data_IF_130294748222
#
_entry.id   IF_130294748222
#
_cell.length_a   1.000
_cell.length_b   1.000
_cell.length_c   1.000
_cell.angle_alpha   90.00
_cell.angle_beta   90.00
_cell.angle_gamma   90.00
#
_symmetry.space_group_name_H-M   'P 1'
#
loop_
_entity.id
_entity.type
_entity.pdbx_description
1 polymer ?
#
# COMPACT_ATOMS: atom_id res chain seq x y z
N UNK A 1 -14.33 -15.78 -4.92
CA UNK A 1 -13.63 -15.09 -4.27
C UNK A 1 -12.42 -14.59 -4.99
N UNK A 2 -12.39 -13.52 -5.38
CA UNK A 2 -10.71 -13.26 -5.91
C UNK A 2 -9.66 -13.24 -5.06
N UNK A 3 -8.38 -14.14 -5.18
CA UNK A 3 -7.15 -13.92 -5.03
C UNK A 3 -5.68 -13.69 -5.89
N UNK A 4 -5.16 -12.91 -5.44
CA UNK A 4 -3.78 -13.02 -5.79
C UNK A 4 -2.67 -12.78 -4.54
N UNK A 5 -1.19 -13.52 -4.97
CA UNK A 5 -0.22 -13.67 -4.17
C UNK A 5 1.36 -12.78 -4.85
N UNK A 6 1.16 -11.86 -3.73
CA UNK A 6 2.69 -11.28 -3.89
C UNK A 6 3.88 -12.03 -3.35
N UNK A 7 4.43 -12.40 -3.79
CA UNK A 7 6.28 -12.70 -3.27
C UNK A 7 6.92 -11.96 -3.66
N UNK A 8 7.79 -11.98 -3.30
CA UNK A 8 9.53 -10.66 -2.57
C UNK A 8 10.39 -11.90 -3.38
N UNK A 9 11.01 -12.07 -4.70
CA UNK A 9 12.24 -12.91 -5.30
C UNK A 9 13.07 -11.80 -5.11
N UNK A 10 13.34 -10.66 -5.00
CA UNK A 10 14.23 -9.80 -4.99
C UNK A 10 15.22 -10.10 -3.42
N UNK A 11 16.63 -9.52 -3.84
CA UNK A 11 17.18 -9.57 -3.07
C UNK A 11 17.25 -8.69 -1.87
N UNK A 12 16.79 -7.21 -1.71
CA UNK A 12 16.20 -6.69 -0.83
C UNK A 12 14.51 -6.44 -0.37
N UNK A 13 13.85 -5.01 -0.43
CA UNK A 13 12.87 -4.92 0.46
C UNK A 13 11.81 -5.08 -0.90
N UNK A 14 10.61 -5.25 -0.76
CA UNK A 14 9.81 -4.95 -1.83
C UNK A 14 8.30 -4.45 -1.04
N UNK A 15 8.12 -3.15 -1.41
CA UNK A 15 6.89 -2.42 -1.24
C UNK A 15 5.87 -3.04 -1.91
N UNK A 16 4.82 -3.57 -1.29
CA UNK A 16 3.39 -3.92 -2.04
C UNK A 16 2.94 -2.80 -1.43
N UNK A 17 2.47 -2.32 -2.24
CA UNK A 17 0.88 -1.17 -1.92
C UNK A 17 -0.35 -1.74 -2.55
N UNK A 18 -1.50 -1.21 -1.59
CA UNK A 18 -2.88 -1.86 -1.82
C UNK A 18 -3.75 -0.58 -2.34
N UNK A 19 -3.73 -0.43 -3.94
CA UNK A 19 -4.71 0.39 -4.30
C UNK A 19 -6.01 0.16 -4.09
N UNK A 20 -6.98 1.32 -4.18
CA UNK A 20 -6.63 2.55 -4.32
C UNK A 20 -6.52 3.63 -2.92
N UNK A 21 -6.43 2.46 -1.72
CA UNK A 21 -6.13 2.72 -0.46
C UNK A 21 -4.90 3.90 -0.24
N UNK A 22 -3.77 3.59 -0.89
CA UNK A 22 -2.44 3.94 -0.70
C UNK A 22 -1.62 3.58 0.52
N UNK A 23 -2.14 2.01 0.66
CA UNK A 23 -1.52 1.27 1.69
C UNK A 23 -0.71 0.41 1.51
N UNK A 24 0.65 0.44 2.12
CA UNK A 24 1.87 -0.27 1.99
C UNK A 24 2.39 -1.35 3.03
N UNK A 25 2.84 -2.15 2.57
CA UNK A 25 3.02 -3.42 3.07
C UNK A 25 4.91 -4.02 2.46
N UNK A 26 5.36 -4.06 3.54
CA UNK A 26 6.96 -4.32 3.19
C UNK A 26 7.50 -5.86 3.30
N UNK A 27 7.78 -6.19 2.15
CA UNK A 27 8.34 -7.70 2.38
C UNK A 27 9.50 -7.65 2.44
N UNK A 28 10.27 -8.83 3.43
CA UNK A 28 11.49 -8.92 3.42
C UNK A 28 11.42 -10.04 1.99
N UNK A 29 12.90 -10.50 1.83
CA UNK A 29 13.32 -11.58 0.66
C UNK A 29 12.69 -12.82 1.00
N UNK A 30 11.95 -13.21 0.01
CA UNK A 30 10.93 -14.82 0.40
C UNK A 30 10.02 -14.42 1.21
N UNK A 31 9.40 -13.70 1.40
CA UNK A 31 8.05 -12.91 2.07
C UNK A 31 6.92 -13.39 0.70
N UNK A 32 5.90 -13.64 1.34
CA UNK A 32 4.93 -13.63 0.11
C UNK A 32 3.61 -13.48 1.45
N UNK A 33 2.42 -12.45 0.68
CA UNK A 33 1.52 -12.03 0.88
C UNK A 33 0.29 -12.47 0.31
N UNK A 34 -0.87 -12.91 0.54
CA UNK A 34 -2.03 -12.92 -0.23
C UNK A 34 -3.00 -11.98 0.12
N UNK A 35 -3.77 -11.56 -0.82
CA UNK A 35 -4.63 -10.49 -0.95
C UNK A 35 -5.75 -11.08 -1.59
N UNK A 36 -6.97 -11.17 -0.78
CA UNK A 36 -7.93 -11.28 -1.41
C UNK A 36 -9.30 -10.54 -1.18
N UNK A 37 -10.29 -10.64 -2.18
CA UNK A 37 -11.24 -9.47 -2.44
C UNK A 37 -12.13 -10.59 -2.50
N UNK A 38 -13.68 -9.53 -1.32
CA UNK A 38 -14.66 -10.40 -1.75
C UNK A 38 -15.83 -10.92 -3.10
N UNK A 39 -14.95 -10.04 -4.06
CA UNK A 39 -15.14 -10.01 -5.43
C UNK A 39 -15.51 -11.39 -6.23
N UNK A 40 -16.74 -12.01 -6.78
CA UNK A 40 -16.71 -13.03 -7.41
C UNK A 40 -17.33 -12.95 -9.24
N UNK A 41 -17.45 -11.82 -9.43
CA UNK A 41 -17.68 -11.75 -11.18
C UNK A 41 -16.83 -12.58 -11.96
N UNK A 42 -16.70 -12.43 -13.35
CA UNK A 42 -15.80 -12.32 -14.62
C UNK A 42 -15.20 -11.15 -15.06
N UNK A 43 -14.98 -10.06 -14.60
CA UNK A 43 -14.10 -9.22 -14.37
C UNK A 43 -13.20 -8.82 -13.90
N UNK A 44 -12.13 -7.83 -14.27
CA UNK A 44 -10.87 -8.04 -13.55
C UNK A 44 -11.08 -7.63 -12.05
N UNK A 45 -10.60 -8.31 -11.23
CA UNK A 45 -10.28 -8.24 -9.71
C UNK A 45 -8.81 -7.60 -9.24
N UNK A 46 -8.12 -7.98 -9.87
CA UNK A 46 -6.98 -7.10 -9.26
C UNK A 46 -6.14 -6.77 -11.06
N UNK A 47 -5.65 -5.68 -10.81
CA UNK A 47 -4.24 -5.19 -11.48
C UNK A 47 -3.10 -5.12 -10.94
N UNK A 48 -2.06 -5.17 -11.30
CA UNK A 48 -0.68 -5.24 -11.32
C UNK A 48 0.42 -3.95 -11.75
N UNK A 49 0.54 -3.24 -11.13
CA UNK A 49 1.25 -2.25 -11.38
C UNK A 49 3.03 -2.62 -10.97
N UNK A 50 4.04 -2.34 -11.75
CA UNK A 50 5.24 -2.45 -11.25
C UNK A 50 6.14 -1.51 -11.77
N UNK A 51 6.81 -0.33 -10.80
CA UNK A 51 7.47 0.78 -11.59
C UNK A 51 9.04 0.73 -10.82
N UNK A 52 10.06 1.26 -11.10
CA UNK A 52 11.06 1.71 -10.74
C UNK A 52 11.36 3.60 -10.38
N UNK A 53 11.90 3.30 -9.16
CA UNK A 53 12.65 4.60 -8.83
C UNK A 53 13.55 4.29 -8.61
N UNK A 54 14.81 5.00 -8.82
CA UNK A 54 16.25 5.15 -9.04
C UNK A 54 16.53 5.62 -7.85
N UNK A 55 16.08 6.67 -7.08
CA UNK A 55 16.74 6.27 -5.40
C UNK A 55 16.28 5.04 -4.49
N UNK A 56 14.77 4.53 -4.33
CA UNK A 56 14.02 3.24 -4.18
C UNK A 56 15.53 1.88 -4.22
N UNK A 57 15.49 2.03 -5.83
CA UNK A 57 16.53 0.59 -6.38
C UNK A 57 18.18 0.81 -5.53
N UNK A 58 18.57 2.38 -5.67
CA UNK A 58 19.79 2.10 -4.71
C UNK A 58 19.74 1.91 -3.66
N UNK A 59 18.32 2.04 -2.70
CA UNK A 59 18.31 1.67 -1.27
C UNK A 59 18.51 0.36 -1.54
N UNK A 60 17.88 -1.02 -2.79
CA UNK A 60 17.84 -2.09 -2.70
C UNK A 60 16.28 -2.24 -2.65
N UNK A 61 14.97 -1.51 -2.88
CA UNK A 61 13.69 -1.52 -2.34
C UNK A 61 13.38 -1.56 -4.32
N UNK A 62 11.86 -2.34 -3.99
CA UNK A 62 11.40 -2.55 -5.66
C UNK A 62 9.84 -2.16 -5.15
N UNK A 63 9.21 -2.10 -5.90
CA UNK A 63 7.78 -1.33 -5.41
C UNK A 63 6.60 -2.48 -6.61
N UNK A 64 5.69 -2.32 -5.95
CA UNK A 64 4.96 -3.12 -6.81
C UNK A 64 3.31 -2.44 -6.21
N UNK A 65 2.22 -1.75 -6.97
CA UNK A 65 1.00 -2.17 -6.96
C UNK A 65 -0.03 -3.30 -7.42
N UNK A 66 -0.67 -3.44 -6.20
CA UNK A 66 -1.92 -4.21 -6.80
C UNK A 66 -3.31 -3.38 -6.21
N UNK A 67 -3.88 -3.28 -7.68
CA UNK A 67 -4.72 -2.31 -7.35
C UNK A 67 -6.40 -3.40 -7.44
N UNK A 68 -6.95 -2.90 -6.28
CA UNK A 68 -8.51 -3.51 -6.63
C UNK A 68 -9.23 -3.20 -7.70
N UNK A 69 -9.70 -3.58 -8.70
CA UNK A 69 -10.73 -3.33 -9.44
C UNK A 69 -12.05 -3.19 -9.35
N UNK A 70 -12.07 -4.64 -8.75
CA UNK A 70 -13.39 -5.27 -8.55
C UNK A 70 -13.52 -5.77 -7.08
N UNK A 71 -14.42 -5.45 -6.56
CA UNK A 71 -14.91 -5.81 -5.66
C UNK A 71 -14.72 -5.19 -4.40
N UNK A 72 -14.85 -4.97 -2.90
CA UNK A 72 -14.42 -4.38 -1.61
C UNK A 72 -12.61 -3.76 -1.75
N UNK A 73 -12.65 -2.50 -1.78
CA UNK A 73 -11.56 -1.71 -1.54
C UNK A 73 -10.78 -1.94 -0.43
N UNK A 74 -11.35 -2.67 1.15
CA UNK A 74 -10.61 -3.26 1.69
C UNK A 74 -10.49 -4.49 1.75
N UNK A 75 -9.57 -5.01 1.25
CA UNK A 75 -9.16 -6.23 0.60
C UNK A 75 -8.42 -6.82 1.93
N UNK A 76 -8.64 -7.52 2.21
CA UNK A 76 -7.89 -8.84 3.29
C UNK A 76 -6.79 -9.05 2.71
N UNK A 77 -5.00 -9.09 3.92
CA UNK A 77 -3.78 -8.86 3.43
C UNK A 77 -3.58 -10.10 4.36
N UNK A 78 -2.89 -11.20 3.80
CA UNK A 78 -2.74 -12.18 5.16
C UNK A 78 -0.84 -12.87 4.71
N UNK A 79 -0.30 -13.05 5.32
CA UNK A 79 1.13 -13.92 5.17
C UNK A 79 0.47 -15.46 5.40
N UNK A 80 1.14 -16.07 4.26
CA UNK A 80 1.55 -17.88 4.65
C UNK A 80 0.47 -18.65 5.69
N UNK A 81 0.66 -18.36 6.60
CA UNK A 81 0.45 -18.86 8.20
C UNK A 81 -1.46 -17.90 8.27
N UNK A 82 -1.62 -17.23 7.47
CA UNK A 82 -3.24 -17.18 7.84
C UNK A 82 -3.27 -15.35 8.67
N UNK A 83 -1.94 -14.93 9.18
CA UNK A 83 -2.22 -13.65 9.90
C UNK A 83 -2.45 -12.48 9.18
N UNK A 84 -3.18 -11.66 9.97
CA UNK A 84 -3.57 -10.34 8.91
C UNK A 84 -2.55 -9.55 8.72
N UNK A 85 -2.14 -8.89 7.72
CA UNK A 85 -0.99 -8.10 7.62
C UNK A 85 -1.85 -6.56 7.29
N UNK A 86 -1.29 -5.57 8.25
CA UNK A 86 -1.84 -4.56 8.32
C UNK A 86 -1.03 -3.35 7.35
N UNK A 87 -1.61 -2.19 7.26
CA UNK A 87 -0.72 -1.20 6.54
C UNK A 87 0.34 -0.50 7.32
N UNK A 88 1.83 -0.55 6.52
CA UNK A 88 2.99 0.08 6.99
C UNK A 88 3.58 -1.34 7.74
N UNK A 89 3.03 -2.47 7.53
CA UNK A 89 3.48 -3.65 7.82
C UNK A 89 5.27 -3.61 7.47
N UNK A 90 6.17 -3.94 8.89
CA UNK A 90 7.61 -4.20 8.86
C UNK A 90 7.85 -2.49 7.95
N UNK A 91 7.38 -1.80 7.63
CA UNK A 91 7.53 -0.28 7.24
C UNK A 91 8.64 -0.01 8.19
N UNK A 92 10.40 0.49 7.74
CA UNK A 92 11.53 1.22 8.24
C UNK A 92 10.87 2.51 8.79
N UNK A 93 11.64 2.41 10.64
CA UNK A 93 10.96 3.34 11.56
C UNK A 93 11.36 4.60 10.66
N UNK A 94 12.33 4.78 9.99
CA UNK A 94 12.52 6.42 9.47
C UNK A 94 11.82 6.81 8.39
N UNK A 95 11.34 6.12 7.83
CA UNK A 95 9.91 5.93 6.13
C UNK A 95 8.66 6.66 7.46
N UNK A 96 7.77 5.66 7.89
CA UNK A 96 7.21 5.86 8.87
C UNK A 96 7.40 7.21 9.52
N UNK A 97 8.74 7.14 10.10
CA UNK A 97 8.35 8.76 10.89
C UNK A 97 8.08 9.93 9.95
N UNK A 98 9.08 9.93 8.24
CA UNK A 98 8.47 11.19 7.34
C UNK A 98 7.16 11.24 6.92
N UNK A 99 6.47 10.50 6.54
CA UNK A 99 5.23 9.37 6.45
C UNK A 99 4.10 10.20 7.74
N UNK A 100 4.49 10.20 8.69
CA UNK A 100 3.36 10.65 10.01
C UNK A 100 3.59 12.08 9.83
N UNK A 101 4.92 12.87 9.73
CA UNK A 101 4.94 14.17 9.68
C UNK A 101 4.59 14.76 8.37
N UNK A 102 3.93 14.11 7.07
CA UNK A 102 3.89 14.76 6.31
C UNK A 102 1.75 14.78 5.82
N UNK A 103 1.68 13.52 6.67
CA UNK A 103 0.45 13.46 6.98
C UNK A 103 -0.03 14.63 7.90
N UNK A 104 0.36 14.69 8.67
CA UNK A 104 0.20 15.98 10.06
C UNK A 104 0.54 17.38 8.95
N UNK A 105 0.96 17.32 8.47
CA UNK A 105 1.47 18.81 7.70
C UNK A 105 0.00 18.88 6.50
N UNK A 106 -0.24 17.49 5.76
CA UNK A 106 -1.32 17.78 5.09
C UNK A 106 -2.67 17.63 5.84
N UNK A 107 -2.86 17.18 6.94
CA UNK A 107 -3.85 17.67 7.73
C UNK A 107 -4.35 19.10 8.38
N UNK A 108 -3.09 19.66 8.81
CA UNK A 108 -3.46 21.17 9.37
C UNK A 108 -3.15 22.12 8.04
N UNK A 109 -2.13 21.32 7.16
CA UNK A 109 -3.04 22.34 5.72
C UNK A 109 -4.72 22.75 5.18
N UNK A 110 -4.90 21.16 5.50
CA UNK A 110 -6.47 20.82 4.90
C UNK A 110 -7.26 21.70 6.01
N UNK A 111 -7.31 21.84 6.92
CA UNK A 111 -7.78 22.58 8.33
C UNK A 111 -7.76 23.88 8.38
N UNK A 112 -6.46 24.82 7.91
CA UNK A 112 -6.14 25.88 7.12
C UNK A 112 -7.20 26.54 6.14
N UNK A 113 -7.08 25.76 5.20
CA UNK A 113 -7.53 25.85 3.99
C UNK A 113 -9.64 26.02 4.20
N UNK A 114 -9.96 25.18 5.12
CA UNK A 114 -11.16 24.82 5.56
C UNK A 114 -11.23 26.38 6.10
N UNK A 115 -10.67 26.88 7.55
CA UNK A 115 -11.02 28.39 8.37
C UNK A 115 -10.91 29.30 7.42
N UNK A 116 -10.09 29.11 6.32
CA UNK A 116 -9.80 30.39 5.15
C UNK A 116 -11.24 30.39 4.55
N UNK A 117 -11.76 29.21 4.02
CA UNK A 117 -12.90 29.20 3.10
C UNK A 117 -13.90 29.94 3.90
N UNK A 118 -14.19 29.27 4.98
CA UNK A 118 -15.50 29.96 6.05
C UNK A 118 -16.01 31.39 6.29
N UNK A 119 -14.32 32.30 5.38
CA UNK A 119 -14.17 33.66 5.70
C UNK A 119 -15.35 34.38 4.50
N UNK A 120 -15.62 33.88 3.75
CA UNK A 120 -15.79 34.26 2.27
C UNK A 120 -17.66 33.49 2.51
N UNK A 121 -18.48 34.27 3.20
CA UNK A 121 -20.00 33.35 3.33
C UNK A 121 -21.00 35.09 3.94
#
# INVERSE_FOLDING_TARGET
MAVVDVRNDAKGWLVMWLEPLGEDRWLRPDETFRVRSNYNGDELAFSITFWVDDDDRSAGIENVAVWIENGDCYAEVTDRAGNLIECGHQRPEEVNRRWQAALEEGHRRAAERKAGGEAVG
#
